data_IF_918535786003
#
_entry.id   IF_918535786003
#
_cell.length_a   1.000
_cell.length_b   1.000
_cell.length_c   1.000
_cell.angle_alpha   90.00
_cell.angle_beta   90.00
_cell.angle_gamma   90.00
#
_symmetry.space_group_name_H-M   'P 1'
#
loop_
_entity.id
_entity.type
_entity.pdbx_description
1 polymer ?
#
# COMPACT_ATOMS: atom_id res chain seq x y z
N UNK A 1 -11.86 -1.55 -24.24
CA UNK A 1 -12.46 -2.37 -23.55
C UNK A 1 -12.08 -2.15 -22.22
N UNK A 2 -12.63 -1.50 -21.46
CA UNK A 2 -11.78 -1.29 -19.75
C UNK A 2 -11.58 -2.67 -19.20
N UNK A 3 -10.40 -3.22 -18.92
CA UNK A 3 -10.31 -4.09 -18.30
C UNK A 3 -10.41 -4.09 -16.55
N UNK A 4 -10.80 -5.04 -16.07
CA UNK A 4 -11.68 -5.55 -14.60
C UNK A 4 -10.13 -5.19 -13.88
N UNK A 5 -9.12 -5.49 -14.42
CA UNK A 5 -8.06 -5.03 -13.55
C UNK A 5 -7.61 -4.12 -12.74
N UNK A 6 -7.92 -2.92 -13.17
CA UNK A 6 -7.79 -1.65 -12.87
C UNK A 6 -8.80 -1.49 -11.82
N UNK A 7 -10.08 -1.87 -11.42
CA UNK A 7 -10.51 -1.19 -10.36
C UNK A 7 -10.33 -2.75 -9.49
N UNK A 8 -10.01 -3.80 -9.86
CA UNK A 8 -9.67 -4.79 -9.07
C UNK A 8 -8.03 -4.54 -8.10
N UNK A 9 -7.11 -3.79 -8.35
CA UNK A 9 -6.08 -3.29 -8.19
C UNK A 9 -6.02 -1.99 -7.14
N UNK A 10 -7.10 -1.44 -7.46
CA UNK A 10 -7.37 0.10 -6.87
C UNK A 10 -7.92 -0.72 -5.53
N UNK A 11 -8.62 -1.69 -5.27
CA UNK A 11 -9.43 -2.20 -4.23
C UNK A 11 -8.32 -3.03 -3.53
N UNK A 12 -7.36 -3.88 -4.02
CA UNK A 12 -6.42 -4.21 -3.64
C UNK A 12 -5.70 -3.21 -2.72
N UNK A 13 -5.27 -1.71 -3.39
CA UNK A 13 -4.20 -1.01 -2.94
C UNK A 13 -5.15 -0.01 -1.62
N UNK A 14 -6.60 0.14 -1.77
CA UNK A 14 -7.50 0.87 -0.96
C UNK A 14 -7.07 -0.13 0.60
N UNK A 15 -7.31 -1.54 0.13
CA UNK A 15 -7.62 -2.33 1.03
C UNK A 15 -6.10 -3.03 2.53
N UNK A 16 -5.01 -3.02 1.50
CA UNK A 16 -3.03 -2.53 2.12
C UNK A 16 -3.33 -1.46 2.83
N UNK A 17 -3.84 -0.16 2.44
CA UNK A 17 -3.50 0.95 3.34
C UNK A 17 -4.19 1.03 4.07
N UNK A 18 -5.62 0.10 4.26
CA UNK A 18 -6.39 0.65 5.46
C UNK A 18 -5.79 -0.68 6.45
N UNK A 19 -5.49 -1.66 5.85
CA UNK A 19 -4.62 -2.96 6.69
C UNK A 19 -3.38 -1.96 7.48
N UNK A 20 -2.45 -1.20 7.06
CA UNK A 20 -1.31 -0.38 7.40
C UNK A 20 -1.79 0.51 8.32
N UNK A 21 -2.97 1.27 8.23
CA UNK A 21 -3.36 2.29 8.97
C UNK A 21 -3.58 1.69 10.23
N UNK A 22 -4.22 0.62 10.07
CA UNK A 22 -4.61 -0.13 11.55
C UNK A 22 -3.25 -0.87 12.50
N UNK A 23 -2.49 -0.88 11.50
CA UNK A 23 -1.35 -1.86 11.50
C UNK A 23 -0.47 -0.71 12.76
N UNK A 24 -0.15 0.55 12.12
CA UNK A 24 0.28 1.61 12.55
C UNK A 24 -0.60 2.07 14.08
N UNK A 25 -2.05 2.27 14.01
CA UNK A 25 -2.73 2.73 14.97
C UNK A 25 -2.38 1.78 16.15
N UNK A 26 -1.99 0.04 16.47
CA UNK A 26 -1.17 -0.78 16.96
C UNK A 26 -0.48 -0.35 17.61
N UNK A 27 1.11 -0.03 16.54
CA UNK A 27 2.71 0.57 16.95
C UNK A 27 2.34 1.64 18.09
N UNK A 28 1.28 2.32 17.48
CA UNK A 28 1.52 3.38 18.39
C UNK A 28 0.89 3.23 20.16
N UNK A 29 -0.23 2.58 19.85
CA UNK A 29 -0.89 1.35 21.28
C UNK A 29 0.24 0.99 22.10
N UNK A 30 1.68 0.89 21.60
CA UNK A 30 2.43 0.11 22.18
C UNK A 30 2.61 -1.61 21.73
N UNK A 31 1.40 -2.00 21.44
CA UNK A 31 1.23 -3.25 20.58
C UNK A 31 2.10 -3.66 19.28
N UNK A 32 2.99 -4.56 19.22
CA UNK A 32 3.80 -5.42 18.21
C UNK A 32 2.67 -5.90 17.37
N UNK A 33 2.23 -5.84 16.05
CA UNK A 33 2.14 -6.11 14.98
C UNK A 33 3.29 -7.46 14.23
N UNK A 34 2.40 -8.45 14.15
CA UNK A 34 3.34 -9.50 13.06
C UNK A 34 2.91 -8.84 11.62
N UNK A 35 3.61 -8.63 10.96
CA UNK A 35 3.56 -8.20 9.67
C UNK A 35 3.84 -9.31 8.39
N UNK A 36 4.11 -10.33 8.73
CA UNK A 36 5.21 -11.34 8.31
C UNK A 36 3.73 -12.08 6.84
N UNK A 37 4.62 -11.67 5.57
CA UNK A 37 3.53 -11.92 4.41
C UNK A 37 3.27 -10.51 3.82
N UNK A 38 3.53 -9.45 4.27
CA UNK A 38 2.87 -8.37 3.46
C UNK A 38 3.75 -7.61 2.84
N UNK A 39 5.28 -8.00 2.65
CA UNK A 39 5.94 -8.10 1.72
C UNK A 39 6.03 -8.75 0.33
N UNK A 40 5.14 -10.18 0.41
CA UNK A 40 4.81 -10.61 -0.55
C UNK A 40 3.92 -10.54 -0.92
N UNK A 41 2.51 -10.04 -0.46
CA UNK A 41 1.58 -9.12 -0.98
C UNK A 41 2.01 -7.72 -1.24
N UNK A 42 2.80 -7.15 -0.86
CA UNK A 42 3.21 -5.89 -1.97
C UNK A 42 4.17 -6.20 -3.02
N UNK A 43 4.61 -7.24 -3.52
CA UNK A 43 5.39 -7.66 -4.04
C UNK A 43 4.34 -8.47 -5.09
N UNK A 44 3.50 -8.87 -4.95
CA UNK A 44 2.11 -9.40 -6.07
C UNK A 44 1.60 -8.35 -6.55
N UNK A 45 1.20 -7.17 -5.79
CA UNK A 45 0.45 -6.04 -6.14
C UNK A 45 1.07 -5.14 -6.94
N UNK A 46 2.61 -4.91 -6.74
CA UNK A 46 3.79 -4.04 -7.78
C UNK A 46 3.61 -4.87 -9.28
N UNK A 47 3.94 -6.05 -8.60
CA UNK A 47 4.24 -7.27 -10.54
C UNK A 47 2.76 -7.09 -11.08
N UNK A 48 1.54 -6.81 -10.70
CA UNK A 48 0.73 -7.09 -11.29
C UNK A 48 -0.08 -5.79 -12.04
N UNK A 49 0.40 -4.32 -11.27
CA UNK A 49 0.47 -3.24 -11.63
C UNK A 49 1.25 -2.87 -12.60
N UNK A 50 2.52 -3.48 -12.59
CA UNK A 50 3.49 -3.79 -13.44
C UNK A 50 3.45 -4.92 -15.00
N UNK A 51 2.20 -5.00 -14.51
CA UNK A 51 1.76 -6.02 -16.08
C UNK A 51 0.88 -5.10 -16.52
N UNK A 52 0.70 -4.20 -16.19
CA UNK A 52 -1.26 -3.16 -17.06
C UNK A 52 -0.51 -2.41 -17.82
N UNK A 53 -1.03 -2.23 -18.98
CA UNK A 53 -0.24 -0.76 -19.98
C UNK A 53 -0.03 0.37 -19.35
N UNK A 54 0.89 0.98 -19.94
CA UNK A 54 1.76 1.70 -19.50
C UNK A 54 0.43 2.88 -19.42
N UNK A 55 0.11 3.48 -19.96
CA UNK A 55 -0.83 4.49 -19.89
C UNK A 55 -2.27 4.09 -18.76
N UNK A 56 -2.33 3.12 -18.08
CA UNK A 56 -3.21 2.56 -16.90
C UNK A 56 -2.31 2.88 -15.74
N UNK A 57 -0.77 2.81 -15.39
CA UNK A 57 -0.02 2.73 -14.27
C UNK A 57 -0.20 4.00 -13.68
N UNK A 58 -0.54 5.03 -14.40
CA UNK A 58 -0.07 6.40 -13.96
C UNK A 58 -0.81 6.90 -12.97
N UNK A 59 -2.06 5.99 -12.64
CA UNK A 59 -3.17 6.41 -11.68
C UNK A 59 -2.78 5.71 -10.11
N UNK A 60 -1.74 4.66 -9.72
CA UNK A 60 -1.00 4.60 -8.85
C UNK A 60 -0.21 5.26 -8.08
N UNK A 61 0.44 5.59 -8.90
CA UNK A 61 1.49 6.30 -8.52
C UNK A 61 1.59 6.86 -7.10
N UNK A 62 0.58 7.98 -7.02
CA UNK A 62 0.12 8.89 -5.50
C UNK A 62 -0.08 7.30 -4.34
N UNK A 63 -0.79 6.51 -5.00
CA UNK A 63 -1.23 5.62 -4.05
C UNK A 63 -0.25 4.44 -3.45
N UNK A 64 0.99 3.94 -4.24
CA UNK A 64 1.96 3.32 -4.59
C UNK A 64 2.94 3.94 -3.18
N UNK A 65 3.46 5.49 -3.32
CA UNK A 65 4.21 6.36 -2.62
C UNK A 65 3.76 6.34 -1.28
N UNK A 66 2.21 6.63 -0.99
CA UNK A 66 1.39 6.56 -0.02
C UNK A 66 1.78 4.98 1.16
N UNK A 67 1.47 4.33 0.28
CA UNK A 67 1.59 2.85 0.50
C UNK A 67 3.43 2.87 1.28
N UNK A 68 4.33 3.24 0.49
CA UNK A 68 5.54 2.84 0.93
C UNK A 68 5.96 3.64 1.84
N UNK A 69 5.32 4.75 1.81
CA UNK A 69 5.77 6.25 3.38
C UNK A 69 4.92 5.52 4.70
N UNK A 70 3.94 4.39 4.71
CA UNK A 70 3.23 3.79 5.77
C UNK A 70 4.05 3.08 6.21
N UNK A 71 4.84 1.62 5.03
CA UNK A 71 5.40 0.63 5.52
C UNK A 71 6.60 1.52 6.13
N UNK A 72 7.05 2.54 5.54
CA UNK A 72 8.33 2.83 5.92
C UNK A 72 8.23 3.48 7.86
N UNK A 73 7.32 4.00 7.94
CA UNK A 73 7.07 4.81 9.14
C UNK A 73 6.84 3.44 10.36
N UNK A 74 6.05 2.44 10.22
CA UNK A 74 5.84 1.13 10.47
C UNK A 74 6.82 0.52 10.83
N UNK A 75 8.05 0.30 10.21
CA UNK A 75 9.54 -0.19 10.28
C UNK A 75 10.30 1.12 11.41
N UNK A 76 10.19 1.84 10.72
CA UNK A 76 10.75 3.11 12.07
C UNK A 76 10.20 2.97 13.24
N UNK A 77 9.39 2.79 13.34
CA UNK A 77 7.88 2.58 14.81
C UNK A 77 7.90 4.13 14.90
N UNK A 78 8.12 4.83 13.85
CA UNK A 78 7.85 6.64 14.07
C UNK A 78 6.44 6.74 13.18
N UNK A 79 5.43 7.63 13.20
CA UNK A 79 4.64 8.39 12.59
C UNK A 79 4.96 8.51 10.83
N UNK A 80 4.17 8.07 9.62
CA UNK A 80 4.18 8.61 8.23
C UNK A 80 3.87 9.69 8.81
N UNK A 81 4.61 10.87 7.70
CA UNK A 81 3.87 12.24 7.78
C UNK A 81 3.38 12.34 6.11
N UNK A 82 1.31 12.26 6.34
CA UNK A 82 1.03 11.93 5.17
C UNK A 82 2.35 13.04 4.33
N UNK A 83 2.04 12.84 3.03
CA UNK A 83 2.84 13.78 1.86
C UNK A 83 1.14 14.02 1.69
N UNK A 84 0.77 15.57 1.82
CA UNK A 84 -0.39 16.23 1.73
C UNK A 84 0.08 16.29 -0.20
N UNK A 85 -0.54 16.61 -0.73
CA UNK A 85 -0.84 16.85 -2.19
C UNK A 85 -2.27 17.44 -2.27
#
# INVERSE_FOLDING_TARGET
MDSPALPVLLSAVERLDGMLALAHAFVQAGRRLDLDGLDAEITALCAAILALPREQRGVFGGALHGLQARILALQAGAVPVAAEA
#
